data_IF_619824247804
#
_entry.id   IF_619824247804
#
_cell.length_a   1.000
_cell.length_b   1.000
_cell.length_c   1.000
_cell.angle_alpha   90.00
_cell.angle_beta   90.00
_cell.angle_gamma   90.00
#
_symmetry.space_group_name_H-M   'P 1'
#
loop_
_entity.id
_entity.type
_entity.pdbx_description
1 polymer ?
#
# COMPACT_ATOMS: atom_id res chain seq x y z
N UNK A 1 -6.77 -0.48 5.20
CA UNK A 1 -7.32 -1.18 6.41
C UNK A 1 -8.44 -0.39 6.78
N UNK A 2 -8.50 -0.89 8.28
CA UNK A 2 -9.49 0.19 9.44
C UNK A 2 -9.20 1.48 10.09
N UNK A 3 -8.04 1.68 9.46
CA UNK A 3 -7.45 3.32 10.03
C UNK A 3 -6.94 3.86 9.15
N UNK A 4 -5.95 3.35 8.18
CA UNK A 4 -4.89 3.71 7.59
C UNK A 4 -5.37 2.99 6.35
N UNK A 5 -4.04 4.02 4.95
CA UNK A 5 -3.89 3.19 4.03
C UNK A 5 -2.48 3.28 3.81
N UNK A 6 -1.45 2.51 3.25
CA UNK A 6 -0.21 2.53 3.24
C UNK A 6 0.20 2.02 1.23
N UNK A 7 1.37 2.64 0.51
CA UNK A 7 1.99 2.37 -0.57
C UNK A 7 3.48 2.26 -0.37
N UNK A 8 3.82 1.75 -1.35
CA UNK A 8 5.05 1.54 -1.86
C UNK A 8 5.45 1.24 -3.23
N UNK A 9 6.45 1.36 -3.55
CA UNK A 9 6.95 0.98 -4.72
C UNK A 9 7.64 -0.35 -4.86
N UNK A 10 7.77 -1.12 -5.67
CA UNK A 10 8.47 -2.48 -5.87
C UNK A 10 8.89 -2.73 -7.24
N UNK A 11 10.38 -2.85 -7.59
CA UNK A 11 10.96 -2.32 -8.97
C UNK A 11 11.90 -3.19 -9.31
N UNK A 12 12.01 -4.53 -10.14
CA UNK A 12 12.76 -5.07 -10.42
C UNK A 12 12.53 -6.73 -9.29
N UNK A 13 11.43 -6.80 -8.81
CA UNK A 13 11.38 -7.60 -7.94
C UNK A 13 11.62 -7.13 -6.15
N UNK A 14 12.22 -5.65 -6.05
CA UNK A 14 12.74 -5.39 -4.91
C UNK A 14 11.73 -4.08 -4.44
N UNK A 15 11.32 -4.33 -2.87
CA UNK A 15 10.82 -3.02 -2.60
C UNK A 15 11.85 -1.78 -2.54
N UNK A 16 11.69 -0.94 -2.58
CA UNK A 16 12.52 1.18 -2.05
C UNK A 16 12.76 0.80 -0.90
N UNK A 17 13.96 0.80 -0.34
CA UNK A 17 14.49 0.91 0.96
C UNK A 17 14.81 2.59 1.09
N UNK A 18 14.55 2.79 2.43
CA UNK A 18 15.23 4.31 2.94
C UNK A 18 15.82 3.96 4.16
N UNK A 19 17.37 4.80 4.43
CA UNK A 19 17.95 4.79 5.45
C UNK A 19 17.32 5.75 6.48
N UNK A 20 16.46 6.89 6.52
CA UNK A 20 16.23 7.70 7.25
C UNK A 20 14.16 7.79 6.69
N UNK A 21 13.24 7.57 8.07
CA UNK A 21 11.78 7.92 8.20
C UNK A 21 11.92 8.86 9.68
N UNK A 22 10.58 9.18 9.15
CA UNK A 22 10.19 9.68 10.48
C UNK A 22 8.80 9.30 11.29
N UNK A 23 9.12 9.11 12.52
CA UNK A 23 7.74 8.04 13.73
C UNK A 23 7.26 9.57 13.98
N UNK A 24 5.78 9.06 14.62
CA UNK A 24 5.05 10.03 15.21
C UNK A 24 4.39 10.91 14.96
N UNK A 25 4.65 11.42 13.67
CA UNK A 25 4.08 12.49 12.83
C UNK A 25 2.55 12.58 12.33
N UNK A 26 2.06 13.22 11.80
CA UNK A 26 0.20 12.97 11.35
C UNK A 26 0.06 12.34 10.20
N UNK A 27 1.29 11.69 9.51
CA UNK A 27 1.68 10.80 8.28
C UNK A 27 3.23 10.38 8.19
N UNK A 28 3.29 9.63 7.24
CA UNK A 28 4.27 9.20 6.82
C UNK A 28 4.40 9.70 5.46
N UNK A 29 5.50 10.34 5.03
CA UNK A 29 5.12 10.90 3.22
C UNK A 29 6.63 10.03 2.62
N UNK A 30 6.88 8.97 2.59
CA UNK A 30 8.14 8.77 1.84
C UNK A 30 9.36 9.45 2.33
N UNK A 31 9.57 9.19 3.49
CA UNK A 31 11.48 9.97 3.86
C UNK A 31 11.48 11.08 3.28
N UNK A 32 10.81 12.15 2.79
CA UNK A 32 11.17 13.19 1.82
C UNK A 32 10.60 14.42 2.63
N UNK A 33 9.40 14.83 3.37
CA UNK A 33 9.14 15.61 4.69
C UNK A 33 9.84 15.43 5.84
N UNK A 34 10.86 16.54 5.96
CA UNK A 34 11.25 16.24 7.35
C UNK A 34 9.76 17.28 7.94
N UNK A 35 10.55 16.61 9.08
CA UNK A 35 9.48 17.93 10.46
C UNK A 35 8.45 17.31 10.77
N UNK A 36 7.70 16.15 10.52
CA UNK A 36 6.12 15.53 10.95
C UNK A 36 6.84 14.66 11.91
N UNK A 37 7.47 14.06 12.72
CA UNK A 37 7.93 13.76 13.58
C UNK A 37 9.30 13.03 13.79
N UNK A 38 9.92 12.16 14.77
CA UNK A 38 11.30 11.76 15.14
C UNK A 38 11.75 10.96 14.24
N UNK A 39 12.82 11.36 13.96
CA UNK A 39 13.59 10.48 12.75
C UNK A 39 14.87 9.69 13.15
N UNK A 40 14.38 8.52 12.40
CA UNK A 40 14.79 7.16 12.62
C UNK A 40 16.08 6.99 11.57
N UNK A 41 17.37 6.60 12.00
CA UNK A 41 18.53 6.23 10.80
C UNK A 41 18.57 4.23 10.45
N UNK A 42 17.35 3.93 10.55
CA UNK A 42 17.44 2.54 10.17
C UNK A 42 16.59 2.30 8.93
N UNK A 43 17.58 1.23 7.96
CA UNK A 43 16.69 0.97 6.90
C UNK A 43 15.22 0.24 6.91
N UNK A 44 14.31 0.38 6.40
CA UNK A 44 12.75 0.55 6.45
C UNK A 44 12.48 0.30 4.81
N UNK A 45 11.22 -0.17 4.97
CA UNK A 45 10.62 -0.17 3.18
C UNK A 45 10.20 1.50 3.01
N UNK A 46 10.40 1.83 2.11
CA UNK A 46 9.87 3.00 1.44
C UNK A 46 8.45 3.33 1.32
N UNK A 47 7.53 3.66 2.24
CA UNK A 47 6.07 4.02 2.21
C UNK A 47 5.81 4.55 2.58
N UNK A 48 4.74 5.49 2.25
CA UNK A 48 3.59 6.20 2.15
C UNK A 48 2.50 5.73 3.05
N UNK A 49 2.35 6.29 4.23
CA UNK A 49 0.67 6.21 5.24
C UNK A 49 -0.32 7.33 5.26
N UNK A 50 -1.34 7.73 4.71
CA UNK A 50 -2.71 8.21 4.90
C UNK A 50 -3.44 7.41 6.37
N UNK A 51 -3.53 8.56 6.59
CA UNK A 51 -4.87 8.09 7.73
C UNK A 51 -6.56 8.54 7.52
N UNK A 52 -6.60 7.16 5.98
CA UNK A 52 -7.44 6.97 5.59
C UNK A 52 -7.82 5.38 5.46
N UNK A 53 -9.58 4.61 5.84
CA UNK A 53 -9.34 3.35 6.01
C UNK A 53 -11.09 3.24 6.69
N UNK A 54 -11.42 1.98 6.94
CA UNK A 54 -13.00 1.74 6.94
C UNK A 54 -13.43 3.03 8.01
N UNK A 55 -12.96 2.65 9.17
CA UNK A 55 -13.20 3.73 10.32
C UNK A 55 -13.30 5.09 9.99
N UNK A 56 -12.23 5.46 9.16
CA UNK A 56 -12.49 7.30 9.01
C UNK A 56 -14.06 7.75 8.83
N UNK A 57 -14.08 8.68 9.82
CA UNK A 57 -15.02 9.48 10.30
C UNK A 57 -15.51 10.20 8.99
N UNK A 58 -16.99 10.46 8.56
CA UNK A 58 -17.63 11.25 7.75
C UNK A 58 -17.95 12.87 8.25
N UNK A 59 -17.60 13.52 8.07
CA UNK A 59 -18.23 15.15 8.74
C UNK A 59 -17.95 16.21 7.85
N UNK A 60 -18.87 17.31 8.51
CA UNK A 60 -18.79 18.60 7.67
C UNK A 60 -18.15 19.65 7.91
N UNK A 61 -16.96 20.46 7.48
CA UNK A 61 -16.56 21.28 7.68
C UNK A 61 -17.37 22.50 8.57
N UNK A 62 -16.29 23.96 8.85
CA UNK A 62 -17.35 25.00 9.12
C UNK A 62 -18.00 25.21 8.25
N UNK A 63 -17.27 25.42 6.83
CA UNK A 63 -17.71 25.39 5.79
C UNK A 63 -19.20 24.93 4.97
N UNK A 64 -19.42 24.23 5.92
CA UNK A 64 -20.15 22.80 5.46
C UNK A 64 -19.80 21.69 3.73
N UNK A 65 -18.14 21.85 3.86
CA UNK A 65 -17.77 21.00 3.00
C UNK A 65 -17.26 19.59 3.95
N UNK A 66 -18.19 18.52 2.84
CA UNK A 66 -17.91 16.74 3.42
C UNK A 66 -16.04 16.87 3.45
N UNK A 67 -15.73 16.32 4.73
CA UNK A 67 -14.60 15.23 4.46
C UNK A 67 -14.38 14.18 5.12
N UNK A 68 -13.88 13.62 5.05
CA UNK A 68 -13.19 11.49 5.37
C UNK A 68 -12.25 11.60 5.95
N UNK A 69 -12.22 11.33 7.34
CA UNK A 69 -10.79 11.39 8.15
C UNK A 69 -10.43 12.94 8.69
N UNK A 70 -9.34 13.15 9.04
CA UNK A 70 -8.25 11.99 9.46
C UNK A 70 -8.60 11.52 11.12
N UNK A 71 -9.96 12.16 12.07
CA UNK A 71 -10.41 11.04 12.74
C UNK A 71 -10.95 9.81 11.83
N UNK A 72 -10.56 8.79 13.42
CA UNK A 72 -11.19 7.21 12.75
C UNK A 72 -12.26 6.82 14.10
N UNK A 73 -12.96 5.87 13.86
CA UNK A 73 -13.93 5.40 14.99
C UNK A 73 -13.23 4.05 15.96
N UNK A 74 -11.59 3.73 14.64
CA UNK A 74 -11.35 2.16 15.01
C UNK A 74 -12.21 1.04 14.68
N UNK A 75 -11.96 0.68 16.24
CA UNK A 75 -12.74 -1.00 16.08
C UNK A 75 -13.74 -1.05 16.90
N UNK A 76 -13.57 0.01 17.86
CA UNK A 76 -14.62 0.23 19.53
C UNK A 76 -13.97 1.36 19.70
N UNK A 77 -15.74 2.66 19.52
CA UNK A 77 -16.67 1.81 19.35
C UNK A 77 -17.54 1.60 17.97
N UNK A 78 -15.84 1.56 16.80
CA UNK A 78 -15.99 2.04 15.37
C UNK A 78 -17.14 2.03 14.40
N UNK A 79 -17.23 1.75 13.79
CA UNK A 79 -18.39 2.05 12.20
C UNK A 79 -19.69 2.01 13.58
N UNK A 80 -20.91 2.64 12.81
CA UNK A 80 -22.32 2.60 13.41
C UNK A 80 -22.84 1.39 13.01
N UNK A 81 -22.57 0.47 11.65
CA UNK A 81 -22.94 -0.55 11.43
C UNK A 81 -22.58 -1.78 12.65
N UNK A 82 -21.93 -1.57 13.18
CA UNK A 82 -20.85 -2.65 13.95
C UNK A 82 -21.93 -2.59 15.11
N UNK A 83 -22.99 -1.91 15.66
CA UNK A 83 -23.54 -1.85 16.44
C UNK A 83 -23.26 -2.09 18.19
N UNK A 84 -21.63 -1.63 18.26
CA UNK A 84 -20.79 -1.46 19.64
C UNK A 84 -20.91 0.03 19.86
N UNK A 85 -21.49 1.31 19.99
CA UNK A 85 -21.99 2.51 20.81
C UNK A 85 -21.95 3.45 19.77
N UNK A 86 -21.08 3.26 18.31
CA UNK A 86 -20.65 3.98 17.34
C UNK A 86 -21.54 4.63 16.48
N UNK A 87 -22.18 6.54 16.67
CA UNK A 87 -22.98 6.63 15.74
C UNK A 87 -22.87 7.66 14.93
N UNK A 88 -21.54 8.04 14.98
CA UNK A 88 -20.84 8.82 13.61
C UNK A 88 -20.82 8.13 12.30
N UNK A 89 -20.96 8.55 10.95
CA UNK A 89 -20.96 7.99 9.76
C UNK A 89 -19.33 7.74 9.51
N UNK A 90 -19.10 6.61 8.82
CA UNK A 90 -18.00 6.12 8.59
C UNK A 90 -17.95 5.49 6.96
N UNK A 91 -16.69 5.35 6.58
CA UNK A 91 -16.10 4.70 5.47
C UNK A 91 -16.98 3.31 4.92
N UNK A 92 -16.80 2.46 5.69
CA UNK A 92 -17.29 1.13 6.51
C UNK A 92 -19.16 1.16 6.43
N UNK A 93 -19.56 2.26 7.17
CA UNK A 93 -21.42 2.50 6.69
C UNK A 93 -21.36 2.83 5.32
N UNK A 94 -21.02 4.21 4.89
CA UNK A 94 -20.92 3.93 3.31
C UNK A 94 -20.56 2.70 2.34
N UNK A 95 -19.77 2.25 2.56
CA UNK A 95 -19.74 1.03 1.56
C UNK A 95 -20.69 -0.09 2.19
N UNK A 96 -21.26 -0.45 2.89
CA UNK A 96 -22.22 -0.97 3.65
C UNK A 96 -23.61 -0.54 2.67
N UNK A 97 -24.19 0.83 2.96
CA UNK A 97 -25.22 1.51 2.16
C UNK A 97 -24.92 0.75 1.00
N UNK A 98 -24.08 1.53 0.03
CA UNK A 98 -23.52 1.31 -1.18
C UNK A 98 -23.85 -0.31 -1.57
N UNK A 99 -24.29 -0.78 -0.62
CA UNK A 99 -23.70 -2.53 -1.23
C UNK A 99 -22.77 -3.35 -1.43
N UNK A 100 -21.58 -2.20 -1.77
CA UNK A 100 -20.45 -2.93 -1.53
C UNK A 100 -19.74 -3.73 -0.56
N UNK A 101 -20.04 -3.97 1.08
CA UNK A 101 -19.96 -4.82 1.80
C UNK A 101 -21.28 -5.76 2.35
N UNK A 102 -21.57 -6.61 2.29
CA UNK A 102 -22.71 -7.53 3.08
C UNK A 102 -22.49 -7.83 4.67
N UNK A 103 -23.28 -8.33 5.35
CA UNK A 103 -23.26 -8.84 6.58
C UNK A 103 -23.58 -10.31 6.41
N UNK A 104 -23.23 -10.80 5.90
CA UNK A 104 -22.94 -12.11 5.69
C UNK A 104 -22.33 -12.86 6.47
N UNK A 105 -20.70 -12.07 5.95
CA UNK A 105 -20.16 -12.85 7.06
C UNK A 105 -19.43 -12.68 8.58
N UNK A 106 -20.23 -11.07 8.75
CA UNK A 106 -20.23 -10.51 9.94
C UNK A 106 -21.66 -9.82 10.41
N UNK A 107 -22.24 -9.97 11.48
CA UNK A 107 -23.02 -9.28 12.15
C UNK A 107 -22.89 -7.50 11.50
N UNK A 108 -23.66 -7.51 10.44
CA UNK A 108 -23.58 -5.96 10.94
C UNK A 108 -25.12 -5.09 10.28
N UNK A 109 -25.82 -3.74 11.31
CA UNK A 109 -26.64 -3.43 11.29
C UNK A 109 -26.62 -2.20 9.82
N UNK A 110 -27.67 -2.52 8.64
CA UNK A 110 -27.61 -1.53 7.56
C UNK A 110 -28.53 -0.68 8.10
N UNK A 111 -29.71 -0.59 9.38
CA UNK A 111 -30.08 -0.19 9.70
C UNK A 111 -29.62 1.12 10.51
N UNK A 112 -28.49 0.55 11.45
CA UNK A 112 -27.63 1.71 11.50
C UNK A 112 -26.34 2.58 10.62
N UNK A 113 -25.97 1.92 9.85
CA UNK A 113 -25.48 2.74 8.92
C UNK A 113 -26.31 3.73 7.72
N UNK A 114 -27.42 3.43 7.44
CA UNK A 114 -28.54 3.82 7.19
C UNK A 114 -28.94 5.27 8.18
N UNK A 115 -29.26 5.14 9.35
CA UNK A 115 -29.16 6.21 10.13
C UNK A 115 -27.85 7.49 10.45
N UNK A 116 -26.92 6.85 10.19
CA UNK A 116 -25.61 7.59 10.65
C UNK A 116 -25.30 8.40 9.17
N UNK A 117 -25.53 8.04 7.86
CA UNK A 117 -25.66 8.50 7.13
C UNK A 117 -27.46 9.52 6.37
N UNK A 118 -27.87 9.27 7.30
CA UNK A 118 -29.05 10.24 7.19
C UNK A 118 -28.26 11.72 7.76
N UNK A 119 -27.64 11.67 8.87
CA UNK A 119 -27.50 12.50 9.53
C UNK A 119 -26.27 13.78 8.75
N UNK A 120 -25.82 12.96 7.65
CA UNK A 120 -24.94 13.39 6.51
C UNK A 120 -25.64 14.28 5.38
N UNK A 121 -26.44 13.55 5.33
CA UNK A 121 -27.42 13.83 4.02
C UNK A 121 -28.15 14.98 3.86
N UNK A 122 -28.95 14.69 4.97
CA UNK A 122 -29.61 16.20 5.36
C UNK A 122 -29.16 17.10 5.62
N UNK A 123 -27.92 17.83 6.22
CA UNK A 123 -27.27 19.66 5.92
C UNK A 123 -26.74 19.05 4.38
N UNK A 124 -26.23 18.19 3.78
CA UNK A 124 -25.86 18.35 2.40
C UNK A 124 -27.00 18.53 1.50
N UNK A 125 -28.59 18.18 1.85
CA UNK A 125 -29.36 18.26 1.05
C UNK A 125 -29.32 17.40 -0.35
N UNK A 126 -28.45 16.15 -0.34
CA UNK A 126 -28.41 14.83 -0.85
C UNK A 126 -29.19 13.90 -0.59
N UNK A 127 -29.64 12.59 -1.62
CA UNK A 127 -30.15 11.30 -0.74
C UNK A 127 -28.92 10.80 -0.49
N UNK A 128 -29.37 9.67 0.81
CA UNK A 128 -28.43 8.88 1.45
C UNK A 128 -27.38 8.45 0.63
N UNK A 129 -27.65 7.28 -0.43
CA UNK A 129 -27.00 7.09 -1.46
C UNK A 129 -25.97 8.08 -2.10
N UNK A 130 -25.85 9.24 -2.15
CA UNK A 130 -25.29 10.42 -2.66
C UNK A 130 -24.17 10.67 -1.92
N UNK A 131 -24.43 10.55 -0.97
CA UNK A 131 -23.66 10.92 0.42
C UNK A 131 -22.49 9.59 1.06
N UNK A 132 -23.15 8.59 1.01
CA UNK A 132 -22.66 7.75 0.88
C UNK A 132 -21.41 7.27 -0.61
N UNK A 133 -21.90 7.50 -1.31
CA UNK A 133 -20.79 7.58 -2.58
C UNK A 133 -20.21 8.42 -2.45
N UNK A 134 -20.39 9.70 -1.83
CA UNK A 134 -19.15 10.67 -1.94
C UNK A 134 -18.31 10.47 -0.41
N UNK A 135 -18.97 9.66 0.17
CA UNK A 135 -17.44 9.56 1.53
C UNK A 135 -16.84 8.16 0.35
N UNK A 136 -17.17 7.37 -0.06
CA UNK A 136 -16.92 6.16 -0.55
C UNK A 136 -15.33 6.84 -1.89
N UNK A 137 -15.86 7.88 -2.17
CA UNK A 137 -15.16 8.65 -3.39
C UNK A 137 -14.09 9.57 -2.69
N UNK A 138 -14.30 10.53 -1.76
CA UNK A 138 -13.66 11.47 -0.85
C UNK A 138 -12.37 10.13 -0.45
N UNK A 139 -12.63 8.84 0.21
CA UNK A 139 -11.75 8.30 0.86
C UNK A 139 -10.55 7.78 0.24
N UNK A 140 -11.33 6.71 -1.63
CA UNK A 140 -10.24 6.54 -2.53
C UNK A 140 -9.67 7.64 -3.05
N UNK A 141 -9.95 9.10 -3.35
CA UNK A 141 -8.90 10.17 -3.38
C UNK A 141 -8.08 10.27 -2.30
N UNK A 142 -8.28 10.39 -0.90
CA UNK A 142 -7.56 9.84 -0.18
C UNK A 142 -6.57 8.65 0.09
N UNK A 143 -6.47 7.82 -0.11
CA UNK A 143 -6.22 7.19 -0.43
C UNK A 143 -5.25 6.81 -1.63
N UNK A 144 -5.34 7.69 -2.58
CA UNK A 144 -4.78 7.72 -3.91
C UNK A 144 -3.23 8.40 -3.63
N UNK A 145 -3.83 9.80 -2.76
CA UNK A 145 -2.34 10.75 -1.82
C UNK A 145 -1.02 9.70 -2.05
N UNK A 146 -1.67 8.48 -1.35
CA UNK A 146 -0.23 7.13 -0.85
C UNK A 146 0.54 7.04 -2.24
N UNK A 147 -0.06 7.02 -3.20
CA UNK A 147 0.12 6.63 -4.26
C UNK A 147 0.93 7.44 -5.29
N UNK A 148 0.47 8.34 -4.86
CA UNK A 148 0.93 9.59 -5.44
C UNK A 148 2.70 10.13 -5.14
N UNK A 149 2.64 9.82 -3.43
CA UNK A 149 3.93 10.16 -2.52
C UNK A 149 5.10 9.16 -2.91
N UNK A 150 4.52 7.61 -3.23
CA UNK A 150 5.44 6.79 -3.90
C UNK A 150 6.02 6.99 -4.93
N UNK A 151 5.24 7.06 -5.92
CA UNK A 151 5.37 7.55 -7.39
C UNK A 151 5.46 8.61 -7.79
N UNK A 152 4.23 9.81 -8.36
CA UNK A 152 4.44 10.72 -8.81
C UNK A 152 5.51 11.72 -8.90
N UNK A 153 5.84 12.11 -7.03
CA UNK A 153 6.68 12.82 -6.21
C UNK A 153 7.89 12.38 -6.35
N UNK A 154 8.12 11.42 -7.11
CA UNK A 154 9.36 10.49 -7.01
C UNK A 154 10.04 10.64 -8.53
N UNK A 155 9.00 11.35 -9.73
CA UNK A 155 9.63 11.24 -10.92
C UNK A 155 9.03 9.68 -11.45
N UNK A 156 8.21 8.89 -10.96
CA UNK A 156 7.75 7.40 -11.21
C UNK A 156 6.54 7.72 -11.91
N UNK A 157 5.97 7.36 -13.29
CA UNK A 157 4.83 7.10 -13.97
C UNK A 157 4.27 6.13 -13.69
N UNK A 158 3.10 5.82 -12.87
CA UNK A 158 2.39 4.38 -12.26
C UNK A 158 1.96 3.91 -13.65
N UNK A 159 1.77 4.83 -14.57
CA UNK A 159 1.26 3.75 -15.61
C UNK A 159 1.87 2.38 -15.93
N UNK A 160 2.68 2.22 -15.70
CA UNK A 160 3.89 1.52 -15.51
C UNK A 160 3.94 0.44 -14.81
N UNK A 161 3.02 0.32 -14.36
CA UNK A 161 2.62 -0.55 -12.65
C UNK A 161 1.46 -1.02 -12.75
N UNK A 162 1.53 -2.38 -12.31
CA UNK A 162 0.18 -2.85 -11.80
C UNK A 162 0.27 -2.46 -9.92
N UNK A 163 -1.26 -2.10 -9.80
CA UNK A 163 -1.92 -1.97 -8.62
C UNK A 163 -1.68 -3.28 -7.46
N UNK A 164 -1.07 -3.73 -7.53
CA UNK A 164 -1.07 -4.91 -5.61
C UNK A 164 -2.19 -4.03 -4.82
N UNK A 165 -3.64 -4.77 -4.25
CA UNK A 165 -4.28 -4.21 -3.46
C UNK A 165 -4.82 -5.11 -2.37
N UNK A 166 -4.28 -5.26 -0.83
CA UNK A 166 -4.60 -6.13 -0.16
C UNK A 166 -4.99 -5.63 1.40
N UNK A 167 -5.01 -6.20 2.39
CA UNK A 167 -6.14 -5.68 3.38
C UNK A 167 -7.42 -5.52 3.48
N UNK A 168 -8.17 -5.76 4.49
CA UNK A 168 -9.88 -5.98 4.51
C UNK A 168 -10.25 -4.82 3.46
N UNK A 169 -10.07 -3.55 3.18
CA UNK A 169 -10.63 -2.54 2.63
C UNK A 169 -9.83 -2.29 1.58
N UNK A 170 -9.00 -3.17 1.16
CA UNK A 170 -7.86 -2.28 0.01
C UNK A 170 -8.59 -2.71 -1.65
N UNK A 171 -9.27 -3.76 -1.67
CA UNK A 171 -9.69 -4.13 -2.53
C UNK A 171 -11.18 -3.43 -2.95
N UNK A 172 -11.75 -3.23 -1.93
CA UNK A 172 -12.92 -2.56 -2.38
C UNK A 172 -12.78 -0.97 -3.01
N UNK A 173 -11.46 -0.07 -3.06
CA UNK A 173 -11.03 1.25 -3.39
C UNK A 173 -10.05 1.15 -4.51
N UNK A 174 -9.36 -0.53 -4.86
CA UNK A 174 -8.90 -0.34 -5.38
C UNK A 174 -8.76 -0.16 -6.59
N UNK A 175 -9.92 -0.01 -7.51
CA UNK A 175 -10.22 -0.28 -9.08
C UNK A 175 -10.54 1.60 -9.38
N UNK A 176 -10.84 2.58 -8.55
CA UNK A 176 -10.98 4.00 -8.39
C UNK A 176 -9.86 4.74 -7.89
N UNK A 177 -8.89 3.93 -7.19
CA UNK A 177 -7.67 4.21 -6.52
C UNK A 177 -6.72 4.16 -8.19
N UNK A 178 -6.98 2.94 -8.85
CA UNK A 178 -6.10 3.03 -10.16
C UNK A 178 -6.18 3.86 -11.16
N UNK A 179 -7.68 3.67 -11.28
CA UNK A 179 -8.21 5.39 -12.86
C UNK A 179 -7.65 6.48 -12.30
N UNK A 180 -7.50 7.22 -11.17
CA UNK A 180 -6.78 8.18 -11.27
C UNK A 180 -5.29 8.20 -11.60
N UNK A 181 -4.62 7.74 -11.67
CA UNK A 181 -3.00 7.32 -11.64
C UNK A 181 -2.91 6.77 -13.52
N UNK A 182 -4.26 6.17 -14.30
CA UNK A 182 -4.09 5.30 -15.20
C UNK A 182 -3.56 4.30 -15.37
N UNK A 183 -4.21 3.37 -14.12
CA UNK A 183 -3.02 2.37 -13.69
C UNK A 183 -4.47 1.13 -14.54
N UNK A 184 -3.66 -0.11 -15.84
CA UNK A 184 -4.48 -0.64 -16.05
C UNK A 184 -4.95 -1.75 -15.61
N UNK A 185 -4.26 -2.38 -14.53
CA UNK A 185 -4.28 -3.57 -13.92
C UNK A 185 -4.50 -3.27 -12.07
N UNK A 186 -4.96 -4.10 -11.58
CA UNK A 186 -5.04 -3.69 -10.08
C UNK A 186 -5.22 -6.07 -9.95
N UNK A 187 -4.22 -6.26 -8.87
CA UNK A 187 -3.97 -7.48 -8.40
C UNK A 187 -4.54 -7.53 -7.29
N UNK A 188 -5.54 -8.56 -7.39
CA UNK A 188 -5.86 -8.70 -5.55
C UNK A 188 -5.11 -10.37 -4.95
N UNK A 189 -3.95 -10.56 -4.47
CA UNK A 189 -3.87 -12.07 -3.90
C UNK A 189 -4.18 -12.88 -3.66
N UNK A 190 -4.60 -14.14 -3.64
CA UNK A 190 -5.45 -15.18 -2.81
C UNK A 190 -5.99 -14.80 -1.15
N UNK A 191 -4.42 -14.35 -0.22
CA UNK A 191 -4.45 -14.13 1.12
C UNK A 191 -5.18 -12.66 1.50
N UNK A 192 -5.28 -11.59 0.35
CA UNK A 192 -5.45 -10.28 0.70
C UNK A 192 -5.72 -9.69 2.10
N UNK A 193 -6.64 -10.71 2.17
CA UNK A 193 -7.31 -10.02 4.05
C UNK A 193 -5.90 -10.38 4.83
N UNK A 194 -4.96 -11.23 4.69
CA UNK A 194 -3.69 -11.19 5.93
C UNK A 194 -2.64 -11.34 5.26
N UNK A 195 -2.22 -10.40 3.93
CA UNK A 195 -1.36 -10.67 2.90
C UNK A 195 -0.16 -10.02 3.55
N UNK A 196 0.13 -8.90 4.51
CA UNK A 196 1.00 -8.77 6.10
C UNK A 196 1.09 -10.24 6.76
N UNK A 197 0.30 -10.83 6.82
CA UNK A 197 1.14 -12.02 7.78
C UNK A 197 1.59 -12.92 6.68
N UNK A 198 0.94 -13.07 5.47
CA UNK A 198 1.64 -14.39 4.54
C UNK A 198 3.28 -13.66 4.05
N UNK A 199 3.24 -12.39 4.00
CA UNK A 199 4.93 -11.53 3.65
C UNK A 199 5.91 -12.03 4.91
N UNK A 200 4.77 -11.97 5.97
CA UNK A 200 6.08 -12.30 7.32
C UNK A 200 6.73 -13.30 7.67
N UNK A 201 5.73 -14.39 6.94
CA UNK A 201 5.84 -15.88 6.73
C UNK A 201 6.94 -16.22 5.16
N UNK A 202 6.72 -15.39 4.03
CA UNK A 202 7.39 -15.40 2.70
C UNK A 202 8.80 -14.66 3.50
N UNK A 203 9.21 -13.65 3.93
CA UNK A 203 10.23 -12.83 4.13
C UNK A 203 11.50 -13.64 4.46
N UNK A 204 12.64 -13.54 3.81
CA UNK A 204 13.94 -14.00 4.01
C UNK A 204 14.20 -12.94 5.89
N UNK A 205 15.12 -13.91 6.58
CA UNK A 205 15.76 -13.38 7.30
C UNK A 205 16.69 -12.21 7.29
N UNK A 206 16.94 -11.23 8.14
CA UNK A 206 18.37 -10.01 7.47
C UNK A 206 18.52 -9.59 8.79
N UNK A 207 20.04 -9.08 8.71
CA UNK A 207 20.05 -8.24 9.93
C UNK A 207 21.01 -7.08 8.91
N UNK A 208 20.86 -6.06 9.07
CA UNK A 208 21.64 -4.75 8.57
C UNK A 208 22.81 -4.85 9.93
N UNK A 209 23.95 -4.19 9.61
CA UNK A 209 24.79 -3.43 10.02
C UNK A 209 25.30 -1.87 9.83
N UNK A 210 25.83 -1.20 10.61
CA UNK A 210 26.41 -0.20 10.21
C UNK A 210 27.52 0.91 10.83
N UNK A 211 28.37 0.89 9.91
CA UNK A 211 29.61 1.96 10.53
C UNK A 211 29.91 3.37 10.11
N UNK A 212 29.54 4.42 10.85
CA UNK A 212 29.74 5.73 10.24
C UNK A 212 31.03 6.12 10.31
N UNK A 213 31.69 6.33 9.09
CA UNK A 213 33.41 6.68 9.11
C UNK A 213 33.99 6.85 8.01
N UNK A 214 34.23 8.28 8.30
CA UNK A 214 34.60 8.96 6.46
C UNK A 214 36.17 8.01 5.83
N UNK A 215 35.89 7.92 4.88
CA UNK A 215 37.16 7.52 4.11
C UNK A 215 38.34 6.88 4.67
N UNK A 216 37.49 5.73 5.13
CA UNK A 216 38.44 4.74 5.55
C UNK A 216 40.05 4.09 5.03
N UNK A 217 40.18 4.30 3.96
CA UNK A 217 41.26 3.88 3.10
C UNK A 217 40.79 2.36 2.60
N UNK A 218 41.43 1.46 3.30
CA UNK A 218 40.64 -0.07 2.87
C UNK A 218 39.72 -0.45 3.92
N UNK A 219 38.22 -0.01 3.07
CA UNK A 219 36.81 -0.82 3.53
C UNK A 219 37.22 -2.10 4.14
N UNK A 220 37.87 -3.21 3.38
CA UNK A 220 37.47 -4.64 3.56
C UNK A 220 37.30 -4.92 4.92
N UNK A 221 38.59 -4.76 5.96
CA UNK A 221 38.21 -5.02 7.29
C UNK A 221 37.04 -4.30 8.11
N UNK A 222 35.91 -3.57 7.19
CA UNK A 222 35.24 -2.76 8.08
C UNK A 222 33.67 -4.37 7.70
N UNK A 223 33.96 -4.16 6.33
CA UNK A 223 32.77 -5.38 6.13
C UNK A 223 33.03 -6.57 6.45
N UNK A 224 34.04 -6.89 6.97
CA UNK A 224 34.32 -8.61 7.65
C UNK A 224 33.73 -8.37 9.18
N UNK A 225 34.13 -7.22 9.88
CA UNK A 225 33.39 -7.02 11.00
C UNK A 225 31.89 -6.75 10.82
N UNK A 226 31.37 -6.21 10.71
CA UNK A 226 30.09 -5.79 10.69
C UNK A 226 29.50 -6.94 9.64
N UNK A 227 29.80 -8.01 8.57
CA UNK A 227 29.14 -9.25 8.25
C UNK A 227 29.34 -10.22 9.32
N UNK A 228 30.19 -10.41 10.42
CA UNK A 228 30.24 -11.20 11.00
C UNK A 228 29.30 -10.96 12.35
N UNK A 229 29.35 -9.87 12.62
CA UNK A 229 28.38 -9.01 13.73
C UNK A 229 26.53 -9.64 13.19
N UNK A 230 26.68 -9.09 11.81
CA UNK A 230 25.52 -9.04 11.27
C UNK A 230 25.07 -10.55 10.84
N UNK A 231 25.74 -11.24 10.83
CA UNK A 231 26.01 -13.29 10.91
C UNK A 231 25.42 -13.80 12.12
N UNK A 232 26.20 -13.56 13.01
CA UNK A 232 26.02 -13.84 14.48
C UNK A 232 24.69 -13.89 15.25
N UNK A 233 24.11 -12.61 14.34
CA UNK A 233 22.24 -12.42 15.11
C UNK A 233 21.50 -13.55 14.53
N UNK A 234 21.89 -13.95 13.31
CA UNK A 234 21.30 -14.76 12.52
C UNK A 234 20.67 -16.18 13.26
N UNK A 235 22.18 -16.83 13.70
CA UNK A 235 22.18 -17.84 14.23
C UNK A 235 22.60 -19.20 13.14
N UNK A 236 22.86 -18.78 11.94
CA UNK A 236 22.92 -19.39 10.52
C UNK A 236 24.23 -19.93 10.20
N UNK A 237 24.49 -20.98 9.61
CA UNK A 237 25.57 -21.57 8.80
C UNK A 237 26.44 -20.45 7.91
N UNK A 238 27.10 -19.42 7.76
CA UNK A 238 27.97 -18.82 7.27
C UNK A 238 27.43 -19.10 5.14
N UNK A 239 27.61 -20.30 5.31
CA UNK A 239 27.79 -21.11 3.87
C UNK A 239 26.09 -20.49 3.42
N UNK A 240 25.01 -20.62 3.79
CA UNK A 240 23.53 -20.34 4.01
C UNK A 240 23.56 -18.94 3.23
N UNK A 241 24.37 -18.10 4.06
CA UNK A 241 24.07 -16.37 3.96
C UNK A 241 24.98 -15.69 2.85
N UNK A 242 24.08 -14.56 2.53
CA UNK A 242 23.60 -14.00 1.47
C UNK A 242 24.42 -12.57 2.36
N UNK A 243 25.58 -12.32 1.87
CA UNK A 243 26.35 -10.67 2.27
C UNK A 243 26.40 -9.78 0.88
N UNK A 244 25.55 -8.63 1.45
CA UNK A 244 25.57 -7.47 -0.04
C UNK A 244 26.09 -6.42 1.18
N UNK A 245 27.07 -5.75 0.27
CA UNK A 245 27.63 -4.70 1.06
C UNK A 245 27.13 -2.89 0.24
N UNK A 246 27.27 -1.95 0.98
CA UNK A 246 27.16 -0.80 0.49
C UNK A 246 28.25 0.32 1.42
N UNK A 247 27.97 1.75 0.76
CA UNK A 247 28.52 2.55 1.25
C UNK A 247 27.23 4.04 0.94
N UNK A 248 27.51 4.78 1.47
CA UNK A 248 27.31 5.55 1.43
C UNK A 248 27.81 7.08 1.18
N UNK A 249 27.72 7.91 0.53
CA UNK A 249 28.60 8.85 -0.17
C UNK A 249 27.83 9.62 -0.51
N UNK A 250 28.56 11.02 -0.58
CA UNK A 250 28.25 12.09 -0.38
C UNK A 250 29.38 12.95 -1.75
N UNK A 251 28.93 13.97 -1.94
CA UNK A 251 30.30 15.09 -2.42
C UNK A 251 30.41 15.82 -1.27
N UNK A 252 32.07 16.17 -1.76
CA UNK A 252 32.63 17.06 -0.76
C UNK A 252 32.06 17.80 -0.56
N UNK A 253 32.40 17.96 1.09
CA UNK A 253 31.54 19.73 1.50
C UNK A 253 29.82 19.39 1.46
N UNK A 254 29.35 18.47 1.17
CA UNK A 254 27.82 18.15 0.99
C UNK A 254 27.30 17.94 2.31
N UNK A 255 26.16 17.50 2.82
CA UNK A 255 25.26 17.11 4.35
C UNK A 255 24.73 15.91 4.05
N UNK A 256 23.88 15.63 2.99
CA UNK A 256 23.44 14.57 2.57
C UNK A 256 24.26 13.83 1.43
N UNK A 257 23.99 12.86 2.00
CA UNK A 257 24.54 11.42 1.66
C UNK A 257 23.70 10.38 0.63
N UNK A 258 24.13 9.29 -0.19
CA UNK A 258 22.80 8.10 -0.71
C UNK A 258 24.01 6.97 -0.39
N UNK A 259 22.59 6.24 -0.53
CA UNK A 259 23.77 4.97 -0.19
C UNK A 259 23.59 3.84 -1.89
N UNK A 260 25.20 4.02 -2.38
CA UNK A 260 25.21 2.61 -3.38
C UNK A 260 25.72 1.34 -3.02
N UNK A 261 25.47 0.67 -3.67
CA UNK A 261 26.19 -1.24 -3.52
C UNK A 261 27.98 -0.73 -3.88
N UNK A 262 28.34 -1.54 -2.89
CA UNK A 262 30.08 -0.81 -3.07
C UNK A 262 30.28 -1.91 -4.31
N UNK A 263 31.72 -1.25 -4.78
CA UNK A 263 32.58 -1.73 -5.75
C UNK A 263 34.02 -1.18 -5.49
N UNK A 264 34.99 -2.10 -5.76
CA UNK A 264 36.32 -1.82 -5.31
C UNK A 264 36.64 -0.68 -5.93
N UNK A 265 36.07 -0.36 -7.49
CA UNK A 265 36.57 0.83 -8.41
C UNK A 265 36.31 1.97 -7.41
N UNK A 266 36.69 2.44 -7.49
CA UNK A 266 36.53 3.90 -6.84
C UNK A 266 35.52 4.73 -8.23
N UNK A 267 36.02 4.59 -9.25
CA UNK A 267 35.10 5.10 -10.89
C UNK A 267 34.30 4.74 -10.80
N UNK A 268 33.67 3.48 -10.71
CA UNK A 268 32.40 2.76 -11.20
C UNK A 268 31.97 2.93 -9.67
N UNK A 269 31.95 3.08 -8.59
CA UNK A 269 31.49 3.52 -7.30
C UNK A 269 30.91 5.40 -7.31
N UNK A 270 32.01 6.29 -8.40
CA UNK A 270 31.24 7.67 -8.23
C UNK A 270 30.36 7.74 -9.62
N UNK A 271 30.67 6.71 -10.68
CA UNK A 271 29.47 6.81 -11.76
C UNK A 271 28.37 6.30 -10.72
N UNK A 272 28.28 4.89 -10.08
CA UNK A 272 26.92 4.94 -9.45
C UNK A 272 26.46 5.83 -8.69
N UNK A 273 27.15 6.27 -7.72
CA UNK A 273 26.31 7.74 -7.16
C UNK A 273 25.74 8.89 -8.03
N UNK A 274 26.86 9.35 -8.87
CA UNK A 274 26.27 10.32 -10.14
C UNK A 274 24.77 9.51 -10.35
N UNK A 275 24.85 8.51 -10.99
CA UNK A 275 23.40 7.93 -11.28
C UNK A 275 22.23 8.16 -10.56
N UNK A 276 22.43 7.70 -9.33
CA UNK A 276 22.03 7.68 -8.34
C UNK A 276 21.02 9.21 -8.21
N UNK A 277 22.37 9.86 -7.44
CA UNK A 277 21.86 11.48 -7.54
C UNK A 277 21.17 11.61 -8.73
N UNK A 278 20.90 11.64 -10.14
CA UNK A 278 20.36 12.27 -10.56
C UNK A 278 19.17 11.71 -10.83
N UNK A 279 18.35 10.35 -10.10
CA UNK A 279 17.70 9.70 -10.51
C UNK A 279 17.28 10.64 -9.42
N UNK A 280 17.78 10.70 -7.79
CA UNK A 280 17.17 11.00 -6.74
C UNK A 280 16.61 12.84 -6.81
N UNK A 281 17.38 13.48 -7.16
CA UNK A 281 17.36 15.02 -7.41
C UNK A 281 16.91 15.46 -8.88
N UNK A 282 16.88 14.66 -9.83
CA UNK A 282 16.91 15.73 -11.23
C UNK A 282 17.61 16.19 -11.77
N UNK A 283 19.05 16.10 -10.81
CA UNK A 283 20.17 17.28 -11.42
C UNK A 283 21.57 16.32 -11.63
N UNK A 284 22.05 16.18 -12.86
CA UNK A 284 23.20 15.83 -13.32
C UNK A 284 24.44 16.63 -12.72
N UNK A 285 25.05 15.57 -11.79
CA UNK A 285 25.84 16.29 -10.66
C UNK A 285 27.50 15.07 -10.85
N UNK A 286 28.65 15.83 -11.20
CA UNK A 286 29.81 15.16 -11.14
C UNK A 286 30.51 15.96 -10.50
N UNK A 287 31.66 15.14 -9.64
CA UNK A 287 32.46 15.69 -8.83
C UNK A 287 33.58 14.83 -7.78
N UNK A 288 34.16 15.33 -6.66
CA UNK A 288 35.12 14.52 -5.56
C UNK A 288 33.87 14.23 -4.89
N UNK A 289 34.03 12.86 -4.34
CA UNK A 289 33.01 11.83 -3.59
C UNK A 289 33.65 11.53 -2.13
N UNK A 290 33.32 11.69 -0.93
CA UNK A 290 33.99 11.31 0.04
C UNK A 290 32.49 10.06 0.65
N UNK A 291 33.08 8.82 1.00
CA UNK A 291 32.53 7.88 1.34
C UNK A 291 32.23 8.03 3.22
N UNK A 292 31.21 7.95 3.72
CA UNK A 292 30.86 8.57 5.04
C UNK A 292 30.30 7.08 6.32
N UNK A 293 29.41 6.29 5.76
CA UNK A 293 29.33 5.16 6.22
C UNK A 293 29.57 4.18 5.34
N UNK A 294 30.16 2.65 6.31
CA UNK A 294 29.86 1.09 5.32
C UNK A 294 28.72 0.80 6.10
N UNK A 295 28.28 0.23 5.15
CA UNK A 295 26.96 -1.42 5.27
C UNK A 295 26.65 -2.28 4.88
N UNK A 296 26.24 -3.37 5.61
CA UNK A 296 26.29 -4.48 5.29
C UNK A 296 25.17 -4.90 5.76
N UNK A 297 24.38 -5.79 4.67
CA UNK A 297 23.00 -6.39 5.15
C UNK A 297 24.10 -8.14 4.61
N UNK A 298 23.06 -8.99 5.72
CA UNK A 298 23.11 -10.53 5.82
C UNK A 298 21.99 -11.10 5.84
N UNK A 299 21.52 -12.14 4.64
CA UNK A 299 20.07 -12.17 4.40
C UNK A 299 20.34 -13.96 3.95
N UNK A 300 19.45 -14.56 5.20
CA UNK A 300 19.18 -15.85 4.59
C UNK A 300 18.23 -16.04 3.67
N UNK A 301 18.46 -17.44 2.94
CA UNK A 301 17.72 -17.78 2.47
C UNK A 301 16.51 -17.87 2.65
N UNK A 302 15.33 -17.28 1.26
CA UNK A 302 13.80 -17.19 1.22
C UNK A 302 13.24 -18.55 1.83
N UNK A 303 12.41 -18.55 2.39
CA UNK A 303 11.47 -19.82 3.38
C UNK A 303 10.67 -20.10 2.27
N UNK A 304 10.76 -21.52 1.47
CA UNK A 304 9.98 -22.11 0.75
C UNK A 304 8.55 -21.73 0.98
N UNK A 305 7.80 -20.80 0.57
CA UNK A 305 6.31 -20.50 0.21
C UNK A 305 5.74 -21.87 -0.35
N UNK A 306 4.49 -22.94 0.22
CA UNK A 306 4.10 -23.31 -0.63
C UNK A 306 3.08 -22.43 -2.00
N UNK A 307 3.33 -23.24 -2.98
CA UNK A 307 2.60 -22.62 -3.97
C UNK A 307 1.53 -22.30 -4.02
N UNK A 308 0.38 -21.76 -4.33
CA UNK A 308 -0.78 -21.66 -4.28
C UNK A 308 -1.27 -22.67 -5.29
N UNK A 309 -2.14 -23.56 -4.89
CA UNK A 309 -2.69 -24.63 -5.65
C UNK A 309 -3.93 -24.24 -6.77
N UNK A 310 -3.31 -24.42 -7.78
CA UNK A 310 -4.71 -23.44 -8.65
C UNK A 310 -5.99 -24.16 -8.45
N UNK A 311 -7.02 -23.63 -7.67
CA UNK A 311 -8.39 -24.14 -7.87
C UNK A 311 -9.08 -24.16 -9.21
N UNK A 312 -9.72 -24.56 -9.90
CA UNK A 312 -10.72 -24.32 -10.83
C UNK A 312 -11.75 -23.07 -10.65
N UNK A 313 -12.01 -22.85 -11.13
CA UNK A 313 -13.16 -21.82 -11.16
C UNK A 313 -14.38 -22.78 -11.23
N UNK A 314 -15.43 -23.06 -10.17
CA UNK A 314 -16.49 -23.15 -9.74
C UNK A 314 -17.57 -22.65 -10.64
N UNK A 315 -18.26 -23.76 -11.64
CA UNK A 315 -19.37 -22.93 -12.24
C UNK A 315 -20.68 -22.86 -11.46
N UNK A 316 -20.36 -22.91 -10.21
CA UNK A 316 -21.69 -22.32 -9.48
C UNK A 316 -22.27 -20.96 -9.52
N UNK A 317 -23.27 -20.69 -9.45
CA UNK A 317 -24.33 -19.54 -10.16
C UNK A 317 -23.86 -18.33 -8.80
N UNK A 318 -23.38 -17.14 -9.83
CA UNK A 318 -23.28 -16.08 -8.29
C UNK A 318 -24.52 -15.71 -7.64
N UNK A 319 -23.93 -15.56 -6.39
CA UNK A 319 -25.67 -14.61 -5.63
C UNK A 319 -25.66 -13.51 -6.40
N UNK A 320 -26.95 -12.54 -5.89
CA UNK A 320 -27.20 -11.22 -6.00
C UNK A 320 -27.39 -10.30 -5.07
N UNK A 321 -27.12 -8.90 -5.17
CA UNK A 321 -27.32 -8.04 -4.52
C UNK A 321 -27.60 -6.05 -5.09
N UNK A 322 -28.33 -5.61 -4.44
CA UNK A 322 -28.35 -4.40 -4.92
C UNK A 322 -27.51 -4.00 -4.47
N UNK A 323 -26.36 -3.15 -5.52
CA UNK A 323 -24.81 -2.34 -5.03
C UNK A 323 -25.46 -1.24 -5.86
N UNK A 324 -25.07 -0.38 -5.58
CA UNK A 324 -25.31 1.58 -6.29
C UNK A 324 -23.98 1.92 -6.84
N UNK A 325 -24.19 1.99 -8.30
CA UNK A 325 -23.36 2.54 -8.86
C UNK A 325 -23.47 3.84 -9.97
N UNK A 326 -23.20 5.03 -9.79
CA UNK A 326 -23.89 6.32 -10.44
C UNK A 326 -24.02 5.94 -12.06
N UNK A 327 -22.75 5.04 -12.44
CA UNK A 327 -22.26 5.07 -14.10
C UNK A 327 -23.26 4.52 -14.27
N UNK A 328 -24.33 3.87 -13.63
CA UNK A 328 -25.21 2.45 -13.99
C UNK A 328 -26.71 2.99 -13.90
N UNK A 329 -26.88 4.27 -13.37
CA UNK A 329 -27.97 4.86 -12.81
C UNK A 329 -28.60 4.59 -11.81
N UNK A 330 -27.37 4.61 -10.55
CA UNK A 330 -27.62 4.59 -8.87
C UNK A 330 -27.87 2.42 -8.40
N UNK A 331 -28.90 2.40 -8.18
CA UNK A 331 -28.87 1.07 -7.36
C UNK A 331 -29.09 0.08 -8.84
N UNK A 332 -28.44 -0.93 -9.02
CA UNK A 332 -28.37 -2.50 -9.97
C UNK A 332 -28.36 -3.10 -9.04
N UNK A 333 -29.28 -4.31 -9.65
CA UNK A 333 -29.05 -5.90 -9.22
C UNK A 333 -27.74 -6.69 -9.77
N UNK A 334 -26.58 -6.72 -9.25
CA UNK A 334 -24.90 -6.87 -9.54
C UNK A 334 -25.09 -8.71 -9.03
N UNK A 335 -24.60 -9.44 -9.84
CA UNK A 335 -24.03 -10.52 -9.09
C UNK A 335 -22.69 -10.50 -8.52
N UNK A 336 -23.12 -11.10 -7.42
CA UNK A 336 -22.39 -11.49 -6.36
C UNK A 336 -21.22 -12.72 -6.14
N UNK A 337 -20.06 -12.64 -6.47
CA UNK A 337 -18.98 -14.06 -6.72
C UNK A 337 -18.42 -14.34 -5.71
N UNK A 338 -18.53 -15.49 -5.00
CA UNK A 338 -16.66 -15.78 -4.35
C UNK A 338 -15.85 -15.90 -5.51
N UNK A 339 -14.31 -15.63 -4.90
CA UNK A 339 -13.31 -15.86 -5.91
C UNK A 339 -13.13 -17.18 -6.43
N UNK A 340 -13.95 -18.17 -6.31
CA UNK A 340 -13.99 -19.50 -6.92
C UNK A 340 -14.56 -19.60 -8.25
N UNK A 341 -15.90 -18.68 -8.20
CA UNK A 341 -16.70 -18.66 -9.29
C UNK A 341 -16.59 -16.99 -10.77
N UNK A 342 -15.08 -16.59 -10.35
CA UNK A 342 -14.34 -15.62 -11.15
C UNK A 342 -13.74 -16.56 -12.14
N UNK A 343 -14.39 -16.16 -13.25
CA UNK A 343 -13.74 -16.89 -14.71
C UNK A 343 -14.08 -15.30 -15.16
N UNK A 344 -14.18 -14.85 -15.87
CA UNK A 344 -13.98 -13.80 -16.74
C UNK A 344 -15.31 -12.79 -16.57
N UNK A 345 -15.09 -12.15 -16.17
CA UNK A 345 -16.61 -11.19 -15.47
C UNK A 345 -16.53 -9.49 -15.79
N UNK A 346 -17.38 -8.60 -16.67
CA UNK A 346 -17.79 -7.15 -16.47
C UNK A 346 -18.65 -6.85 -15.47
N UNK A 347 -17.76 -6.00 -14.96
CA UNK A 347 -18.63 -5.09 -13.86
C UNK A 347 -19.74 -4.06 -14.45
N UNK A 348 -20.83 -4.06 -13.69
CA UNK A 348 -20.71 -3.82 -12.55
C UNK A 348 -21.45 -4.99 -11.66
N UNK A 349 -19.78 -5.48 -10.54
CA UNK A 349 -20.08 -6.76 -10.34
C UNK A 349 -18.98 -6.74 -8.58
N UNK A 350 -19.48 -7.46 -7.67
CA UNK A 350 -19.18 -7.92 -6.29
C UNK A 350 -18.31 -9.23 -5.99
N UNK A 351 -17.15 -8.96 -5.59
CA UNK A 351 -16.19 -10.83 -5.46
C UNK A 351 -15.98 -10.19 -3.62
N UNK A 352 -17.12 -11.39 -2.90
CA UNK A 352 -16.57 -11.80 -1.59
C UNK A 352 -15.38 -12.85 -1.67
N UNK A 353 -14.21 -12.07 -0.77
CA UNK A 353 -13.27 -12.87 -0.67
C UNK A 353 -13.01 -13.32 0.84
N UNK A 354 -12.64 -14.46 1.47
CA UNK A 354 -12.66 -14.64 2.75
C UNK A 354 -12.42 -13.62 3.73
N UNK A 355 -12.07 -12.68 3.80
CA UNK A 355 -10.90 -11.36 4.29
C UNK A 355 -11.06 -10.31 3.93
N UNK A 356 -11.82 -10.03 2.26
CA UNK A 356 -12.13 -8.56 1.82
C UNK A 356 -13.32 -8.95 0.62
N UNK A 357 -13.77 -7.69 0.15
CA UNK A 357 -14.72 -7.71 -0.56
C UNK A 357 -13.75 -6.67 -2.13
N UNK A 358 -14.10 -7.04 -3.15
CA UNK A 358 -13.16 -6.52 -4.62
C UNK A 358 -14.76 -6.27 -4.83
N UNK A 359 -14.68 -4.95 -5.39
CA UNK A 359 -15.67 -4.12 -6.16
C UNK A 359 -14.85 -4.21 -7.50
N UNK A 360 -15.95 -4.66 -8.77
CA UNK A 360 -15.55 -4.40 -9.97
C UNK A 360 -16.38 -3.16 -10.68
N UNK A 361 -16.07 -2.24 -10.65
CA UNK A 361 -17.08 -1.12 -11.05
C UNK A 361 -17.66 -1.29 -12.47
N UNK A 362 -18.18 -0.76 -12.57
CA UNK A 362 -18.50 -0.52 -14.65
C UNK A 362 -16.97 -0.13 -15.14
N UNK A 363 -17.12 -0.45 -16.73
CA UNK A 363 -15.28 -0.35 -17.13
C UNK A 363 -14.74 -0.87 -16.85
N UNK A 364 -14.99 -1.79 -15.87
CA UNK A 364 -13.95 -2.54 -15.54
C UNK A 364 -13.77 -4.08 -15.59
N UNK A 365 -13.17 -5.15 -16.01
CA UNK A 365 -13.57 -6.68 -15.91
C UNK A 365 -12.18 -7.35 -14.67
N UNK A 366 -12.89 -8.46 -14.17
CA UNK A 366 -12.27 -9.33 -12.96
C UNK A 366 -12.11 -10.90 -13.96
N UNK A 367 -10.33 -10.87 -13.85
CA UNK A 367 -10.41 -12.81 -14.35
C UNK A 367 -9.21 -13.36 -12.89
N UNK A 368 -10.19 -14.74 -12.64
CA UNK A 368 -8.86 -15.16 -12.15
C UNK A 368 -7.80 -15.57 -12.80
N UNK A 369 -6.94 -15.44 -12.03
CA UNK A 369 -5.46 -15.49 -12.37
C UNK A 369 -4.88 -17.11 -11.78
N UNK A 370 -3.82 -17.79 -12.34
CA UNK A 370 -2.89 -19.37 -12.30
C UNK A 370 -2.36 -19.08 -10.80
N UNK A 371 -2.09 -18.01 -9.94
CA UNK A 371 -1.86 -17.45 -8.92
C UNK A 371 -3.09 -17.51 -7.93
N UNK A 372 -4.48 -17.25 -8.08
CA UNK A 372 -5.77 -17.46 -7.62
C UNK A 372 -5.51 -15.90 -7.05
N UNK A 373 -4.92 -15.35 -7.72
CA UNK A 373 -5.27 -13.63 -7.47
C UNK A 373 -6.29 -13.44 -8.86
N UNK A 374 -6.71 -12.38 -7.78
CA UNK A 374 -8.02 -11.65 -9.09
C UNK A 374 -7.51 -10.32 -9.65
N UNK A 375 -7.41 -10.51 -10.63
CA UNK A 375 -6.93 -9.52 -12.11
C UNK A 375 -8.03 -8.81 -12.75
N UNK A 376 -7.79 -7.45 -12.04
CA UNK A 376 -9.18 -6.43 -12.35
C UNK A 376 -7.95 -5.67 -13.39
N UNK A 377 -8.85 -5.39 -14.65
CA UNK A 377 -8.55 -4.20 -15.96
C UNK A 377 -9.06 -3.62 -16.26
N UNK A 378 -8.75 -2.13 -16.17
CA UNK A 378 -10.19 -1.32 -16.65
C UNK A 378 -9.48 -0.84 -17.85
N UNK A 379 -10.58 -0.32 -18.67
CA UNK A 379 -10.30 0.49 -19.54
C UNK A 379 -9.89 1.67 -19.76
N UNK A 380 -8.04 1.84 -19.30
CA UNK A 380 -7.34 2.16 -18.97
C UNK A 380 -7.90 3.99 -19.69
N UNK A 381 -7.93 4.92 -18.95
CA UNK A 381 -8.60 6.36 -19.24
C UNK A 381 -7.53 6.70 -20.50
N UNK A 382 -8.23 6.57 -21.97
CA UNK A 382 -8.28 6.55 -23.03
C UNK A 382 -7.48 8.34 -23.65
#
# INVERSE_FOLDING_TARGET
GGTTAKACVVRGGRPEITHEFHVGGKGSFGGRRAGTGVPIKTPAIDLAEVGAGGGSVAWLDRAGTLRVGPRSAGSSPGPACYGLGGSEPTVTDANLVLGYLSSASIPLSPPLAAKALDGLAGPLGVSREAAAHAVHEIVSASMASAVHVVTVQRGIDPRGFTLVAFGGAGPMHAARVAERFGIATVLVPAHCGVASAAGLLAGALSTDRVLSRLDAGDPEPIFRTLAAEAAADLGLPASELRVTRSVDVRFKGQSHDLTVEWTPSRDRLASRFFARYARVYGIAQEGEIELVGYRVRVTAPAPVTPGVQPRSVTGAAPGRRRAYFPEAGGYTDVPVHTRETVADLAGPAVIEDAGSTIVVPPGWRAALDAGHAVRLTGDGAA
#
